data_IF_362385178137
#
_entry.id   IF_362385178137
#
_cell.length_a   1.000
_cell.length_b   1.000
_cell.length_c   1.000
_cell.angle_alpha   90.00
_cell.angle_beta   90.00
_cell.angle_gamma   90.00
#
_symmetry.space_group_name_H-M   'P 1'
#
loop_
_entity.id
_entity.type
_entity.pdbx_description
1 polymer ?
#
# COMPACT_ATOMS: atom_id res chain seq x y z
N UNK A 1 -11.22 -15.79 11.70
CA UNK A 1 -11.44 -17.19 11.64
C UNK A 1 -11.36 -17.22 13.15
N UNK A 2 -11.68 -18.03 14.18
CA UNK A 2 -11.22 -18.47 15.88
C UNK A 2 -9.94 -19.45 15.63
N UNK A 3 -8.86 -19.07 16.83
CA UNK A 3 -7.58 -19.53 16.98
C UNK A 3 -7.60 -21.23 16.53
N UNK A 4 -8.63 -21.89 17.62
CA UNK A 4 -8.75 -22.86 17.71
C UNK A 4 -9.06 -23.94 16.37
N UNK A 5 -9.20 -23.50 15.20
CA UNK A 5 -9.59 -24.24 13.99
C UNK A 5 -8.76 -23.41 12.74
N UNK A 6 -8.50 -22.31 13.12
CA UNK A 6 -7.43 -21.85 11.70
C UNK A 6 -6.04 -22.52 11.91
N UNK A 7 -6.12 -22.89 10.38
CA UNK A 7 -4.79 -23.97 10.45
C UNK A 7 -3.63 -22.11 9.75
N UNK A 8 -2.54 -22.73 10.45
CA UNK A 8 -1.34 -21.12 10.52
C UNK A 8 -0.71 -20.69 9.22
N UNK A 9 -0.65 -21.97 7.95
CA UNK A 9 -0.71 -20.98 7.01
C UNK A 9 -2.02 -20.22 6.19
N UNK A 10 -3.07 -20.56 6.28
CA UNK A 10 -4.27 -20.13 6.30
C UNK A 10 -4.56 -18.85 7.04
N UNK A 11 -4.42 -19.33 8.32
CA UNK A 11 -4.21 -17.58 9.12
C UNK A 11 -3.38 -16.60 8.71
N UNK A 12 -2.29 -16.61 8.11
CA UNK A 12 -0.75 -16.23 7.43
C UNK A 12 -1.76 -15.08 6.46
N UNK A 13 -2.10 -15.75 5.55
CA UNK A 13 -3.02 -14.72 4.01
C UNK A 13 -3.93 -13.92 4.61
N UNK A 14 -4.61 -13.50 5.59
CA UNK A 14 -5.72 -13.15 6.04
C UNK A 14 -5.45 -12.13 7.47
N UNK A 15 -3.93 -11.99 8.02
CA UNK A 15 -3.35 -10.91 8.73
C UNK A 15 -3.03 -9.51 7.59
N UNK A 16 -3.55 -8.61 8.75
CA UNK A 16 -3.29 -7.54 8.49
C UNK A 16 -2.21 -6.76 7.30
N UNK A 17 -1.32 -7.76 8.51
CA UNK A 17 0.00 -7.61 7.80
C UNK A 17 0.47 -7.77 6.15
N UNK A 18 0.45 -9.03 5.66
CA UNK A 18 -0.11 -9.66 4.73
C UNK A 18 -0.90 -8.49 3.81
N UNK A 19 -2.24 -8.81 4.40
CA UNK A 19 -3.37 -7.49 3.83
C UNK A 19 -2.58 -6.42 3.07
N UNK A 20 -1.87 -5.49 4.30
CA UNK A 20 -0.81 -4.30 3.54
C UNK A 20 -0.08 -4.53 2.54
N UNK A 21 0.48 -5.87 3.27
CA UNK A 21 1.72 -5.85 2.10
C UNK A 21 1.22 -5.99 0.59
N UNK A 22 -0.40 -7.11 0.34
CA UNK A 22 -0.86 -6.88 -0.83
C UNK A 22 -1.05 -5.43 -1.36
N UNK A 23 -1.73 -5.24 -0.57
CA UNK A 23 -2.21 -3.31 -1.53
C UNK A 23 -1.09 -2.70 -1.73
N UNK A 24 0.32 -2.60 -1.29
CA UNK A 24 1.70 -1.99 -1.52
C UNK A 24 1.81 -2.51 -2.66
N UNK A 25 1.99 -3.62 -2.93
CA UNK A 25 1.89 -4.57 -4.28
C UNK A 25 1.31 -4.15 -5.17
N UNK A 26 -0.39 -4.20 -5.38
CA UNK A 26 -0.59 -3.51 -6.45
C UNK A 26 -0.97 -2.09 -6.31
N UNK A 27 -0.52 -1.51 -5.43
CA UNK A 27 -0.19 0.15 -5.29
C UNK A 27 1.42 0.43 -6.40
N UNK A 28 2.40 -0.32 -6.05
CA UNK A 28 3.82 -0.24 -6.83
C UNK A 28 3.36 -1.15 -8.12
N UNK A 29 2.70 -1.90 -8.94
CA UNK A 29 2.35 -2.55 -9.86
C UNK A 29 1.98 -1.62 -10.68
N UNK A 30 0.70 -0.52 -10.15
CA UNK A 30 -0.29 0.37 -10.63
C UNK A 30 1.12 1.86 -10.65
N UNK A 31 1.56 2.28 -10.05
CA UNK A 31 2.81 3.12 -10.67
C UNK A 31 3.73 2.77 -11.66
N UNK A 32 4.27 1.28 -11.79
CA UNK A 32 4.90 1.01 -12.76
C UNK A 32 4.11 1.04 -14.23
N UNK A 33 3.20 0.49 -13.89
CA UNK A 33 2.22 1.06 -15.21
C UNK A 33 1.89 2.17 -15.83
N UNK A 34 1.88 3.07 -14.98
CA UNK A 34 2.06 4.45 -15.45
C UNK A 34 2.98 5.20 -15.86
N UNK A 35 3.90 4.70 -15.37
CA UNK A 35 5.46 4.95 -15.64
C UNK A 35 6.12 4.45 -16.86
N UNK A 36 5.19 3.37 -17.45
CA UNK A 36 5.35 2.17 -18.86
C UNK A 36 4.77 3.13 -19.74
N UNK A 37 3.61 3.53 -19.50
CA UNK A 37 3.01 4.01 -19.96
C UNK A 37 2.84 5.97 -20.53
N UNK A 38 3.82 6.35 -19.45
CA UNK A 38 4.66 8.25 -19.34
C UNK A 38 3.17 8.94 -18.76
N UNK A 39 2.75 8.52 -18.08
CA UNK A 39 1.67 9.40 -16.87
C UNK A 39 2.28 9.64 -16.22
N UNK A 40 3.85 9.00 -15.13
CA UNK A 40 4.21 9.70 -14.31
C UNK A 40 5.87 9.13 -14.57
N UNK A 41 7.00 9.77 -14.29
CA UNK A 41 7.82 9.79 -14.26
C UNK A 41 8.97 8.35 -13.67
N UNK A 42 9.33 7.32 -14.58
CA UNK A 42 9.72 6.61 -14.26
C UNK A 42 10.69 6.43 -13.50
N UNK A 43 11.67 7.64 -12.62
CA UNK A 43 12.44 7.37 -11.94
C UNK A 43 11.42 7.47 -10.42
N UNK A 44 9.91 8.13 -10.95
CA UNK A 44 9.35 8.25 -9.42
C UNK A 44 8.61 6.73 -9.11
N UNK A 45 8.45 6.22 -9.83
CA UNK A 45 8.15 4.43 -10.09
C UNK A 45 9.33 3.95 -9.27
N UNK A 46 10.98 3.71 -9.67
CA UNK A 46 11.69 3.41 -9.18
C UNK A 46 12.02 3.54 -7.77
N UNK A 47 11.91 4.71 -7.59
CA UNK A 47 11.80 5.18 -6.10
C UNK A 47 10.79 4.54 -4.79
N UNK A 48 9.41 4.64 -5.66
CA UNK A 48 8.43 4.13 -5.11
C UNK A 48 8.69 2.86 -4.60
N UNK A 49 9.25 1.68 -5.91
CA UNK A 49 9.30 0.14 -5.77
C UNK A 49 10.74 -0.09 -4.76
N UNK A 50 11.64 1.14 -4.49
CA UNK A 50 13.27 0.43 -3.95
C UNK A 50 12.73 1.64 -2.12
N UNK A 51 11.85 1.75 -2.05
CA UNK A 51 12.09 3.42 -0.69
C UNK A 51 10.21 2.62 -0.16
N UNK A 52 9.69 2.12 -0.60
CA UNK A 52 8.35 1.98 0.14
C UNK A 52 8.10 0.35 0.65
N UNK A 53 7.82 0.79 2.00
CA UNK A 53 7.77 -0.75 3.01
C UNK A 53 6.10 -1.10 3.51
N UNK A 54 6.03 -2.19 3.70
CA UNK A 54 4.92 -2.55 3.79
C UNK A 54 4.52 -1.55 5.50
N UNK A 55 3.56 -0.51 5.84
CA UNK A 55 3.48 -0.03 6.79
C UNK A 55 2.81 -0.85 8.11
N UNK A 56 3.34 -0.71 9.60
CA UNK A 56 3.24 -1.14 10.25
C UNK A 56 1.16 -1.58 10.75
N UNK A 57 0.40 -2.17 10.81
CA UNK A 57 -0.76 -2.05 10.90
C UNK A 57 -1.04 -1.58 12.09
N UNK A 58 -0.55 -1.22 13.14
CA UNK A 58 -1.12 0.08 14.52
C UNK A 58 -0.95 1.42 13.94
N UNK A 59 0.17 1.54 13.17
CA UNK A 59 -0.07 2.67 12.56
C UNK A 59 -0.95 3.42 11.62
N UNK A 60 -1.53 2.37 10.51
CA UNK A 60 -2.40 2.36 9.38
C UNK A 60 -4.00 2.51 11.13
N UNK A 61 -4.02 1.64 11.61
CA UNK A 61 -5.01 1.95 12.45
C UNK A 61 -5.21 3.45 13.33
N UNK A 62 -4.06 3.75 13.67
CA UNK A 62 -3.90 5.34 14.24
C UNK A 62 -4.56 6.40 13.52
N UNK A 63 -3.81 5.91 12.14
CA UNK A 63 -4.24 7.17 11.02
C UNK A 63 -5.54 7.21 10.74
N UNK A 64 -6.16 6.04 10.56
CA UNK A 64 -7.75 5.53 10.00
C UNK A 64 -8.87 6.46 11.24
N UNK A 65 -8.34 6.18 12.26
CA UNK A 65 -9.11 6.73 13.42
C UNK A 65 -9.42 8.60 13.22
N UNK A 66 -8.41 9.11 12.10
CA UNK A 66 -8.42 10.54 11.98
C UNK A 66 -9.03 10.77 10.85
N UNK A 67 -8.28 9.65 9.70
CA UNK A 67 -9.23 9.83 8.34
C UNK A 67 -10.53 9.38 8.41
N UNK A 68 -11.13 8.23 8.94
CA UNK A 68 -12.03 7.24 8.95
C UNK A 68 -12.45 6.49 7.42
N UNK A 69 -11.10 6.47 6.94
CA UNK A 69 -10.87 5.69 5.60
C UNK A 69 -9.75 4.94 5.87
N UNK A 70 -9.60 3.37 5.59
CA UNK A 70 -8.88 2.38 5.47
C UNK A 70 -7.85 3.02 4.69
N UNK A 71 -8.06 3.29 3.47
CA UNK A 71 -7.32 2.99 2.54
C UNK A 71 -6.49 4.25 2.29
N UNK A 72 -6.93 5.68 2.45
CA UNK A 72 -6.45 7.01 3.16
C UNK A 72 -5.50 6.90 3.66
N UNK A 73 -5.82 5.83 4.97
CA UNK A 73 -4.60 5.62 5.95
C UNK A 73 -3.16 4.98 5.92
N UNK A 74 -3.20 3.72 5.25
CA UNK A 74 -2.53 3.31 4.34
C UNK A 74 -2.00 3.87 3.33
N UNK A 75 -2.39 4.72 2.58
CA UNK A 75 -1.57 5.50 1.55
C UNK A 75 -0.45 6.97 2.27
N UNK A 76 -1.24 7.21 3.22
CA UNK A 76 -0.57 8.12 4.33
C UNK A 76 0.53 7.29 5.20
N UNK A 77 0.41 6.40 5.65
CA UNK A 77 1.64 5.20 6.04
C UNK A 77 2.82 4.97 5.55
N UNK A 78 2.70 4.45 3.99
CA UNK A 78 3.41 4.28 3.28
C UNK A 78 3.75 5.50 2.72
N UNK A 79 3.50 6.92 3.33
CA UNK A 79 4.11 7.80 2.34
C UNK A 79 4.76 8.80 3.43
N UNK A 80 4.46 8.53 4.73
CA UNK A 80 5.61 8.81 6.20
C UNK A 80 6.59 8.21 5.86
N UNK A 81 6.43 6.91 5.44
CA UNK A 81 7.96 6.09 5.33
C UNK A 81 9.10 6.32 3.96
N UNK A 82 8.64 7.01 3.00
CA UNK A 82 9.38 7.02 1.96
C UNK A 82 10.77 7.41 1.94
N UNK A 83 10.80 8.16 3.13
CA UNK A 83 12.10 9.13 3.44
C UNK A 83 12.32 10.51 2.66
N UNK A 84 13.63 10.82 2.81
CA UNK A 84 13.71 12.34 2.24
C UNK A 84 13.85 12.09 0.35
N UNK A 85 14.27 10.72 0.04
CA UNK A 85 15.37 10.32 -1.47
C UNK A 85 13.64 10.10 -2.67
N UNK A 86 12.74 9.55 -1.95
CA UNK A 86 11.77 9.51 -2.28
C UNK A 86 10.55 10.13 -1.97
N UNK A 87 10.50 11.40 -0.93
CA UNK A 87 9.33 12.01 -0.82
C UNK A 87 8.79 12.30 -2.04
N UNK A 88 9.80 12.94 -2.98
CA UNK A 88 8.84 13.50 -4.07
C UNK A 88 8.48 12.74 -5.09
N UNK A 89 8.29 11.52 -4.83
CA UNK A 89 7.55 10.28 -5.65
C UNK A 89 6.32 10.26 -4.84
N UNK A 90 5.96 10.32 -3.96
CA UNK A 90 5.05 10.21 -2.92
C UNK A 90 3.49 10.50 -3.46
N UNK A 91 3.75 11.68 -4.29
CA UNK A 91 2.91 12.25 -4.82
C UNK A 91 2.11 11.56 -6.05
N UNK A 92 2.88 10.85 -6.74
CA UNK A 92 2.02 9.78 -7.46
C UNK A 92 1.74 8.33 -6.98
N UNK A 93 1.90 8.14 -5.64
CA UNK A 93 1.24 7.13 -5.07
C UNK A 93 -0.30 7.17 -4.76
N UNK A 94 -0.81 5.67 -5.38
CA UNK A 94 -2.35 6.12 -5.31
C UNK A 94 -2.83 6.64 -6.86
N UNK A 95 -2.11 7.51 -7.47
CA UNK A 95 -2.45 8.21 -8.57
C UNK A 95 -3.66 7.75 -9.99
N UNK A 96 -4.59 8.58 -9.88
CA UNK A 96 -5.77 7.83 -10.88
C UNK A 96 -6.73 6.70 -10.36
N UNK A 97 -6.48 5.93 -9.17
CA UNK A 97 -6.84 4.56 -9.04
C UNK A 97 -7.90 5.20 -7.97
N UNK A 98 -9.18 4.54 -7.99
CA UNK A 98 -10.17 4.35 -6.47
C UNK A 98 -9.66 3.32 -5.47
N UNK A 99 -10.10 3.56 -4.43
CA UNK A 99 -10.26 2.58 -3.51
C UNK A 99 -10.33 0.70 -4.05
N UNK A 100 -11.48 0.82 -4.48
CA UNK A 100 -11.79 -0.74 -4.90
C UNK A 100 -10.80 -1.40 -6.30
N UNK A 101 -9.85 -0.32 -6.86
CA UNK A 101 -8.90 -0.56 -7.50
C UNK A 101 -7.85 -1.88 -6.54
N UNK A 102 -7.68 -1.18 -5.51
CA UNK A 102 -6.79 -1.54 -4.81
C UNK A 102 -7.44 -3.03 -4.29
N UNK A 103 -8.70 -2.52 -3.37
CA UNK A 103 -9.15 -4.00 -2.43
C UNK A 103 -9.33 -4.88 -3.23
N UNK A 104 -10.31 -4.84 -4.06
CA UNK A 104 -10.77 -5.77 -4.96
C UNK A 104 -9.79 -6.52 -6.02
N UNK A 105 -8.54 -6.20 -6.06
CA UNK A 105 -7.19 -7.11 -6.64
C UNK A 105 -6.43 -7.61 -5.85
N UNK A 106 -6.22 -6.85 -4.64
CA UNK A 106 -5.28 -7.80 -3.38
C UNK A 106 -6.44 -8.58 -2.50
N UNK A 107 -7.49 -8.93 -2.60
CA UNK A 107 -8.00 -9.74 -2.08
C UNK A 107 -7.93 -11.41 -2.33
#
# INVERSE_FOLDING_TARGET
>A
MIARYTRPPMGRVWTDENKLAKWLEVELAACEALAECGEIPKEAAQKLRAHARVPAPERVVELEQKVRHDVIAFTLAVVENLGPEAAGAGRYFHYGLTSSDVLDTAQ
#
